data_IF_560992260759
#
_entry.id   IF_560992260759
#
_cell.length_a   1.000
_cell.length_b   1.000
_cell.length_c   1.000
_cell.angle_alpha   90.00
_cell.angle_beta   90.00
_cell.angle_gamma   90.00
#
_symmetry.space_group_name_H-M   'P 1'
#
loop_
_entity.id
_entity.type
_entity.pdbx_description
1 polymer ?
#
# COMPACT_ATOMS: atom_id res chain seq x y z
N UNK A 1 72.58 19.48 -49.76
CA UNK A 1 72.47 18.37 -49.07
C UNK A 1 71.42 18.09 -48.06
N UNK A 2 70.52 17.36 -48.64
CA UNK A 2 68.81 17.11 -47.96
C UNK A 2 68.92 16.00 -46.69
N UNK A 3 68.38 16.19 -45.91
CA UNK A 3 68.18 14.61 -45.27
C UNK A 3 66.92 14.88 -44.65
N UNK A 4 66.06 13.28 -44.98
CA UNK A 4 64.51 13.18 -44.81
C UNK A 4 64.43 12.54 -43.69
N UNK A 5 64.36 12.77 -42.44
CA UNK A 5 63.71 12.41 -41.28
C UNK A 5 62.31 11.42 -41.54
N UNK A 6 61.72 10.24 -41.64
CA UNK A 6 60.76 9.74 -41.57
C UNK A 6 60.30 9.76 -40.06
N UNK A 7 58.99 10.15 -40.15
CA UNK A 7 58.24 10.33 -38.45
C UNK A 7 56.99 8.94 -39.04
N UNK A 8 57.78 7.73 -37.90
CA UNK A 8 57.27 6.67 -37.82
C UNK A 8 55.60 7.03 -37.23
N UNK A 9 54.54 7.24 -37.48
CA UNK A 9 53.25 7.23 -36.79
C UNK A 9 52.47 6.48 -35.85
N UNK A 10 52.98 6.34 -34.77
CA UNK A 10 52.51 5.28 -33.41
C UNK A 10 50.60 5.78 -33.53
N UNK A 11 50.34 4.37 -34.32
CA UNK A 11 48.42 4.58 -33.47
C UNK A 11 48.51 3.65 -32.54
N UNK A 12 48.24 4.10 -31.23
CA UNK A 12 47.86 4.05 -30.22
C UNK A 12 46.86 3.45 -29.87
N UNK A 13 46.22 1.87 -30.61
CA UNK A 13 44.80 1.31 -30.35
C UNK A 13 44.43 1.21 -28.91
N UNK A 14 43.69 1.90 -28.37
CA UNK A 14 43.33 2.03 -27.22
C UNK A 14 41.79 1.01 -27.25
N UNK A 15 42.43 -0.14 -26.77
CA UNK A 15 41.29 -1.29 -26.57
C UNK A 15 40.11 -0.71 -25.25
N UNK A 16 39.38 -0.21 -25.49
CA UNK A 16 38.21 0.07 -24.16
C UNK A 16 37.37 -0.96 -24.32
N UNK A 17 37.70 -1.77 -23.10
CA UNK A 17 37.04 -3.32 -22.60
C UNK A 17 36.05 -2.93 -21.67
N UNK A 18 34.58 -2.80 -22.20
CA UNK A 18 33.61 -2.84 -22.24
C UNK A 18 33.44 -4.16 -20.74
N UNK A 19 33.54 -3.52 -19.59
CA UNK A 19 33.33 -4.62 -18.48
C UNK A 19 31.97 -4.38 -18.59
N UNK A 20 31.15 -5.13 -18.91
CA UNK A 20 29.53 -5.48 -18.45
C UNK A 20 29.43 -5.69 -17.00
N UNK A 21 29.59 -5.16 -16.19
CA UNK A 21 28.98 -6.00 -14.86
C UNK A 21 28.11 -6.22 -14.94
N UNK A 22 27.98 -7.62 -14.95
CA UNK A 22 26.75 -8.75 -14.64
C UNK A 22 26.31 -8.01 -13.09
N UNK A 23 25.13 -7.53 -13.12
CA UNK A 23 24.72 -7.34 -11.63
C UNK A 23 24.13 -8.63 -10.97
N UNK A 24 24.78 -9.50 -10.86
CA UNK A 24 24.32 -11.02 -10.05
C UNK A 24 23.41 -10.09 -8.87
N UNK A 25 22.10 -10.16 -9.66
CA UNK A 25 21.00 -10.34 -8.30
C UNK A 25 21.55 -11.05 -6.86
N UNK A 26 21.52 -9.99 -5.93
CA UNK A 26 21.28 -10.62 -4.25
C UNK A 26 20.54 -11.72 -3.93
N UNK A 27 19.68 -11.83 -4.81
CA UNK A 27 18.76 -12.35 -4.16
C UNK A 27 18.04 -13.61 -5.08
N UNK A 28 17.11 -14.96 -4.39
CA UNK A 28 16.82 -16.01 -5.32
C UNK A 28 15.57 -15.87 -5.11
N UNK A 29 14.41 -16.21 -5.97
CA UNK A 29 12.96 -15.96 -5.85
C UNK A 29 12.14 -17.48 -5.74
N UNK A 30 11.68 -17.55 -5.11
CA UNK A 30 10.58 -19.27 -4.83
C UNK A 30 9.11 -18.52 -5.46
N UNK A 31 8.97 -18.85 -6.19
CA UNK A 31 7.15 -19.04 -6.08
C UNK A 31 6.86 -19.89 -5.34
N UNK A 32 6.09 -19.22 -4.16
CA UNK A 32 5.05 -20.78 -3.19
C UNK A 32 3.73 -20.52 -3.55
N UNK A 33 3.02 -19.80 -3.83
CA UNK A 33 1.77 -19.77 -4.65
C UNK A 33 1.95 -19.10 -6.12
N UNK A 34 0.46 -20.22 -6.72
CA UNK A 34 0.21 -19.02 -8.11
C UNK A 34 -0.86 -19.50 -8.37
N UNK A 35 -1.39 -18.90 -9.55
CA UNK A 35 -2.66 -18.92 -9.99
C UNK A 35 -3.99 -18.32 -9.18
N UNK A 36 -3.74 -17.10 -8.62
CA UNK A 36 -3.96 -16.15 -7.47
C UNK A 36 -5.14 -15.96 -8.47
N UNK A 37 -6.50 -15.56 -7.64
CA UNK A 37 -7.85 -15.03 -8.39
C UNK A 37 -7.78 -13.29 -7.79
N UNK A 38 -6.88 -12.43 -9.15
CA UNK A 38 -6.58 -11.53 -8.33
C UNK A 38 -6.40 -10.68 -6.72
N UNK A 39 -5.27 -11.38 -6.48
CA UNK A 39 -4.96 -11.44 -4.95
C UNK A 39 -4.74 -10.23 -4.11
N UNK A 40 -5.03 -9.56 -3.13
CA UNK A 40 -4.92 -8.23 -3.02
C UNK A 40 -4.13 -7.67 -1.48
N UNK A 41 -4.34 -8.41 -0.69
CA UNK A 41 -3.82 -8.62 0.58
C UNK A 41 -3.64 -10.15 0.89
N UNK A 42 -2.57 -10.55 2.04
CA UNK A 42 -1.98 -11.59 2.68
C UNK A 42 -1.67 -11.19 3.93
N UNK A 43 -1.96 -11.80 5.15
CA UNK A 43 -0.98 -11.93 6.17
C UNK A 43 -0.53 -13.22 7.37
N UNK A 44 0.28 -13.29 7.55
CA UNK A 44 1.20 -14.48 8.27
C UNK A 44 -0.09 -14.65 9.69
N UNK A 45 -0.60 -16.10 9.62
CA UNK A 45 -0.82 -16.87 10.66
C UNK A 45 -0.01 -17.82 11.30
N UNK A 46 0.74 -17.99 10.92
CA UNK A 46 1.97 -18.43 11.15
C UNK A 46 3.34 -18.26 10.04
N UNK A 47 4.45 -19.00 10.52
CA UNK A 47 5.74 -19.37 9.77
C UNK A 47 4.95 -19.70 7.97
N UNK A 48 4.34 -20.78 8.47
CA UNK A 48 4.20 -21.74 7.15
C UNK A 48 2.52 -21.42 6.88
N UNK A 49 1.84 -20.85 7.04
CA UNK A 49 0.41 -20.33 6.86
C UNK A 49 0.10 -18.80 6.55
N UNK A 50 -0.36 -18.70 5.49
CA UNK A 50 -1.09 -17.25 5.09
C UNK A 50 -2.89 -17.46 5.31
N UNK A 51 -3.17 -16.07 5.35
CA UNK A 51 -4.32 -15.73 5.23
C UNK A 51 -4.49 -14.67 4.15
N UNK A 52 -5.54 -14.76 2.86
CA UNK A 52 -5.20 -13.81 2.13
C UNK A 52 -6.54 -13.59 1.03
N UNK A 53 -6.80 -12.31 0.40
CA UNK A 53 -7.97 -12.11 -0.24
C UNK A 53 -8.00 -12.01 -1.58
N UNK A 54 -8.97 -12.45 -2.24
CA UNK A 54 -9.00 -11.91 -3.68
C UNK A 54 -10.20 -10.65 -3.93
N UNK A 55 -10.16 -10.17 -4.87
CA UNK A 55 -10.67 -9.53 -5.06
C UNK A 55 -12.59 -9.74 -5.49
N UNK A 56 -12.47 -10.44 -6.26
CA UNK A 56 -13.76 -11.23 -6.47
C UNK A 56 -14.57 -11.73 -4.94
N UNK A 57 -13.92 -11.72 -3.88
CA UNK A 57 -14.70 -12.14 -2.64
C UNK A 57 -14.26 -13.20 -2.20
N UNK A 58 -12.80 -13.68 -2.45
CA UNK A 58 -12.82 -14.94 -1.58
C UNK A 58 -11.74 -14.64 -0.41
N UNK A 59 -11.90 -15.14 0.68
CA UNK A 59 -10.67 -15.39 1.89
C UNK A 59 -10.10 -16.39 1.85
N UNK A 60 -9.23 -17.15 1.85
CA UNK A 60 -8.54 -18.14 1.90
C UNK A 60 -7.53 -18.22 2.76
N UNK A 61 -7.20 -19.21 3.40
CA UNK A 61 -5.99 -20.02 3.78
C UNK A 61 -5.16 -20.69 3.03
N UNK A 62 -3.35 -20.39 2.91
CA UNK A 62 -3.10 -21.52 2.47
C UNK A 62 -1.77 -21.77 3.03
N UNK A 63 -1.07 -22.99 3.32
CA UNK A 63 -0.20 -23.69 3.54
C UNK A 63 1.02 -23.25 2.68
N UNK A 64 2.01 -22.95 3.16
CA UNK A 64 3.04 -22.53 2.28
C UNK A 64 4.33 -23.74 1.64
N UNK A 65 4.02 -24.74 2.94
CA UNK A 65 4.68 -25.84 2.95
C UNK A 65 4.47 -27.30 1.44
N UNK A 66 3.01 -27.37 2.14
CA UNK A 66 1.97 -28.53 0.59
C UNK A 66 1.73 -27.67 0.15
N UNK A 67 1.42 -26.28 -0.35
CA UNK A 67 0.36 -25.29 -0.81
C UNK A 67 -1.04 -25.70 -1.37
N UNK A 68 -1.28 -26.52 0.13
CA UNK A 68 -3.09 -26.28 0.16
C UNK A 68 -3.63 -25.54 0.71
N UNK A 69 -4.78 -24.85 -0.04
CA UNK A 69 -5.42 -23.93 0.15
C UNK A 69 -6.76 -24.20 0.27
N UNK A 70 -7.44 -23.47 1.39
CA UNK A 70 -8.73 -23.86 1.59
C UNK A 70 -9.45 -22.18 1.87
N UNK A 71 -10.70 -22.46 0.94
CA UNK A 71 -11.42 -21.41 1.22
C UNK A 71 -12.49 -20.83 2.85
N UNK A 72 -12.52 -20.04 3.20
CA UNK A 72 -13.07 -19.75 4.52
C UNK A 72 -14.60 -19.27 4.14
N UNK A 73 -15.48 -19.70 4.97
CA UNK A 73 -16.80 -19.74 5.08
C UNK A 73 -17.33 -18.71 5.59
N UNK A 74 -18.32 -17.65 5.16
CA UNK A 74 -19.22 -16.62 5.54
C UNK A 74 -18.20 -15.55 5.83
N UNK A 75 -17.73 -15.18 4.55
CA UNK A 75 -17.47 -14.42 3.56
C UNK A 75 -18.38 -13.03 3.50
N UNK A 76 -17.84 -11.43 3.94
CA UNK A 76 -19.18 -10.79 3.11
C UNK A 76 -19.36 -10.44 1.55
N UNK A 77 -20.42 -10.59 1.00
CA UNK A 77 -20.69 -10.53 -0.23
C UNK A 77 -20.11 -9.00 -0.66
N UNK A 78 -19.20 -8.89 -1.90
CA UNK A 78 -18.25 -7.90 -1.77
C UNK A 78 -19.15 -7.28 -3.61
N UNK A 79 -18.68 -6.32 -3.83
CA UNK A 79 -19.11 -5.48 -4.94
C UNK A 79 -17.79 -5.73 -6.11
N UNK A 80 -17.53 -6.67 -6.35
CA UNK A 80 -16.42 -7.01 -7.64
C UNK A 80 -16.95 -6.35 -8.75
N UNK A 81 -16.48 -5.07 -8.80
CA UNK A 81 -16.31 -4.25 -9.77
C UNK A 81 -15.39 -3.14 -10.39
N UNK A 82 -14.84 -2.72 -11.22
CA UNK A 82 -13.89 -1.68 -11.29
C UNK A 82 -12.34 -1.90 -10.57
N UNK A 83 -12.10 -1.35 -9.30
CA UNK A 83 -11.09 -1.36 -8.26
C UNK A 83 -11.51 -1.80 -7.14
N UNK A 84 -13.04 -1.86 -7.00
CA UNK A 84 -13.99 -2.68 -6.09
C UNK A 84 -13.78 -3.91 -5.99
N UNK A 85 -14.02 -4.55 -4.52
CA UNK A 85 -14.02 -5.91 -4.63
C UNK A 85 -13.32 -6.21 -2.85
N UNK A 86 -12.88 -7.38 -2.21
CA UNK A 86 -12.59 -8.27 -1.12
C UNK A 86 -10.83 -7.18 -0.85
N UNK A 87 -10.64 -6.65 -0.01
CA UNK A 87 -9.73 -5.90 0.05
C UNK A 87 -8.66 -5.99 0.83
N UNK A 88 -8.26 -5.74 2.02
CA UNK A 88 -7.07 -5.43 2.83
C UNK A 88 -7.91 -6.30 3.85
N UNK A 89 -7.01 -7.68 4.62
CA UNK A 89 -7.17 -7.75 5.88
C UNK A 89 -6.00 -7.98 6.55
N UNK A 90 -6.27 -7.79 7.80
CA UNK A 90 -5.47 -7.68 9.32
C UNK A 90 -6.11 -8.22 10.49
N UNK A 91 -4.75 -8.96 11.19
CA UNK A 91 -4.81 -9.80 12.55
C UNK A 91 -5.52 -8.36 13.45
N UNK A 92 -6.00 -8.91 14.55
CA UNK A 92 -6.01 -8.20 15.94
C UNK A 92 -4.43 -8.30 16.39
N UNK A 93 -4.28 -7.57 17.42
CA UNK A 93 -2.78 -7.72 18.09
C UNK A 93 -3.32 -8.72 18.60
N UNK A 94 -4.08 -9.38 19.61
CA UNK A 94 -3.88 -10.41 19.82
C UNK A 94 -4.57 -11.51 19.69
N UNK A 95 -4.62 -11.64 18.25
CA UNK A 95 -5.44 -12.85 17.22
C UNK A 95 -4.77 -14.17 17.74
N UNK A 96 -3.97 -14.46 18.17
CA UNK A 96 -3.70 -15.50 19.03
C UNK A 96 -4.50 -16.11 19.99
N UNK A 97 -4.89 -15.10 20.94
CA UNK A 97 -6.11 -15.42 21.92
C UNK A 97 -7.36 -15.16 21.20
N UNK A 98 -7.90 -13.83 20.30
CA UNK A 98 -8.87 -13.61 20.40
C UNK A 98 -9.56 -14.21 18.94
N UNK A 99 -8.76 -14.58 18.03
CA UNK A 99 -8.58 -14.93 16.69
C UNK A 99 -9.39 -14.01 15.69
N UNK A 100 -9.52 -12.77 16.10
CA UNK A 100 -10.30 -11.42 15.55
C UNK A 100 -9.26 -10.62 14.05
N UNK A 101 -9.98 -10.90 13.09
CA UNK A 101 -9.67 -10.28 12.06
C UNK A 101 -10.74 -8.86 11.57
N UNK A 102 -9.80 -7.94 10.92
CA UNK A 102 -10.71 -7.10 10.32
C UNK A 102 -10.44 -7.42 8.49
N UNK A 103 -11.43 -7.22 8.09
CA UNK A 103 -11.79 -6.85 6.70
C UNK A 103 -12.43 -5.85 5.99
N UNK A 104 -11.36 -4.80 4.90
CA UNK A 104 -12.49 -3.87 4.45
C UNK A 104 -12.65 -4.59 2.90
N UNK A 105 -13.70 -3.93 2.52
CA UNK A 105 -14.34 -4.19 1.06
C UNK A 105 -15.04 -3.16 0.80
N UNK A 106 -15.60 -3.36 -0.73
CA UNK A 106 -16.43 -2.63 -1.62
C UNK A 106 -17.86 -3.51 -1.39
N UNK A 107 -19.04 -2.74 -1.05
CA UNK A 107 -20.44 -3.41 -1.13
C UNK A 107 -20.80 -2.07 -1.72
N UNK A 108 -22.47 -2.15 -1.75
CA UNK A 108 -23.71 -1.51 -2.48
C UNK A 108 -24.41 -1.30 -0.68
N UNK A 109 -24.21 0.20 -0.48
CA UNK A 109 -25.05 0.47 0.60
C UNK A 109 -26.46 0.45 0.47
N UNK A 110 -27.85 0.90 1.19
CA UNK A 110 -28.85 0.88 1.51
C UNK A 110 -29.37 1.49 0.00
N UNK A 111 -28.74 2.48 -0.28
CA UNK A 111 -29.26 3.50 -1.17
C UNK A 111 -28.11 2.75 -2.85
N UNK A 112 -28.15 1.47 -2.69
CA UNK A 112 -27.47 0.75 -4.27
C UNK A 112 -26.50 1.38 -4.93
N UNK A 113 -25.49 2.27 -3.72
CA UNK A 113 -24.23 2.83 -4.23
C UNK A 113 -23.16 2.02 -3.75
N UNK A 114 -22.23 1.86 -4.59
CA UNK A 114 -20.82 1.59 -3.98
C UNK A 114 -20.30 2.58 -2.31
N UNK A 115 -19.65 1.87 -1.70
CA UNK A 115 -19.12 2.55 -0.74
C UNK A 115 -17.90 1.27 -0.10
N UNK A 116 -17.17 2.14 0.58
CA UNK A 116 -16.09 1.14 1.96
C UNK A 116 -16.90 0.86 2.71
N UNK A 117 -16.73 -0.33 3.59
CA UNK A 117 -17.07 -1.04 4.44
C UNK A 117 -16.21 -1.91 5.17
N UNK A 118 -15.92 -1.90 6.92
CA UNK A 118 -15.32 -2.10 7.65
C UNK A 118 -15.52 -3.33 8.36
N UNK A 119 -14.99 -4.60 8.60
CA UNK A 119 -15.97 -5.67 8.87
C UNK A 119 -14.85 -6.45 10.59
N UNK A 120 -15.48 -6.62 11.34
CA UNK A 120 -14.90 -7.62 12.26
C UNK A 120 -15.37 -8.49 12.16
N UNK A 121 -14.43 -9.66 12.25
CA UNK A 121 -14.78 -11.28 12.22
C UNK A 121 -13.98 -12.24 13.36
N UNK A 122 -14.32 -13.20 13.87
CA UNK A 122 -13.54 -14.03 14.28
C UNK A 122 -13.78 -15.26 13.35
N UNK A 123 -12.08 -15.96 12.95
CA UNK A 123 -11.43 -16.62 12.47
C UNK A 123 -11.21 -18.06 12.64
N UNK A 124 -12.47 -19.19 12.80
CA UNK A 124 -12.27 -20.35 13.59
C UNK A 124 -12.32 -21.68 12.76
N UNK A 125 -11.24 -22.19 12.86
CA UNK A 125 -11.07 -23.13 11.52
C UNK A 125 -11.16 -22.14 10.21
N UNK A 126 -11.59 -22.56 9.64
CA UNK A 126 -12.04 -22.16 8.06
C UNK A 126 -13.18 -21.69 7.94
N UNK A 127 -13.81 -20.81 8.56
CA UNK A 127 -14.89 -19.52 9.14
C UNK A 127 -15.19 -18.65 10.00
N UNK A 128 -15.54 -17.88 8.79
CA UNK A 128 -15.98 -16.24 9.91
C UNK A 128 -17.10 -16.52 10.94
N UNK A 129 -17.11 -16.02 11.89
CA UNK A 129 -17.83 -15.94 13.07
C UNK A 129 -18.06 -14.66 13.51
N UNK A 130 -19.23 -14.42 14.47
CA UNK A 130 -19.32 -13.16 14.94
C UNK A 130 -19.24 -11.70 14.26
N UNK A 131 -19.41 -12.01 12.99
CA UNK A 131 -19.23 -10.74 11.67
C UNK A 131 -19.93 -9.69 12.08
N UNK A 132 -19.03 -8.95 12.07
CA UNK A 132 -19.89 -7.56 12.40
C UNK A 132 -19.29 -6.01 11.21
N UNK A 133 -19.99 -5.75 10.98
CA UNK A 133 -19.98 -4.49 10.09
C UNK A 133 -19.54 -3.41 11.16
N UNK A 134 -18.18 -2.58 11.12
CA UNK A 134 -18.22 -2.05 11.91
C UNK A 134 -18.28 -0.59 11.59
N UNK A 135 -17.88 0.07 10.67
CA UNK A 135 -17.89 0.96 9.76
C UNK A 135 -18.26 0.88 8.08
N UNK A 136 -19.20 1.79 7.89
CA UNK A 136 -19.80 2.15 6.42
C UNK A 136 -19.20 3.67 6.22
N UNK A 137 -18.46 3.83 4.97
CA UNK A 137 -17.59 5.22 4.80
C UNK A 137 -19.22 6.24 4.00
N UNK A 138 -19.34 7.38 4.29
CA UNK A 138 -20.26 8.14 4.29
C UNK A 138 -19.22 8.71 2.78
N UNK A 139 -19.09 7.90 1.89
CA UNK A 139 -18.32 8.01 0.63
C UNK A 139 -19.02 7.40 -0.41
N UNK A 140 -20.31 7.33 -0.87
CA UNK A 140 -21.06 6.51 -2.08
C UNK A 140 -20.60 7.07 -3.12
N UNK A 141 -20.40 6.30 -4.18
CA UNK A 141 -20.25 6.60 -5.39
C UNK A 141 -20.97 5.71 -6.42
N UNK A 142 -20.86 5.82 -7.70
CA UNK A 142 -21.63 4.90 -8.76
C UNK A 142 -20.64 3.90 -9.29
N UNK A 143 -19.08 4.29 -9.06
CA UNK A 143 -18.41 2.90 -9.33
C UNK A 143 -17.99 2.82 -8.36
N UNK A 144 -16.95 1.57 -8.15
CA UNK A 144 -15.95 1.23 -6.99
C UNK A 144 -14.69 1.80 -7.36
N UNK A 145 -14.29 2.82 -7.82
CA UNK A 145 -12.79 3.80 -7.38
C UNK A 145 -12.39 4.32 -6.91
N UNK A 146 -10.96 4.42 -6.43
CA UNK A 146 -10.10 5.21 -5.67
C UNK A 146 -11.15 5.03 -3.87
N UNK A 147 -10.80 3.43 -3.70
CA UNK A 147 -11.34 3.18 -2.18
C UNK A 147 -10.58 3.18 -1.24
N UNK A 148 -9.09 3.43 -1.82
CA UNK A 148 -8.02 3.29 -0.30
C UNK A 148 -8.05 2.03 0.09
N UNK A 149 -8.79 1.79 1.47
CA UNK A 149 -9.63 0.49 1.45
C UNK A 149 -7.83 -0.46 2.78
N UNK A 150 -7.29 1.03 2.51
CA UNK A 150 -5.52 -0.07 3.79
C UNK A 150 -6.21 0.04 5.62
N UNK A 151 -5.99 -0.54 5.85
CA UNK A 151 -6.05 -0.52 7.58
C UNK A 151 -5.01 -0.60 8.45
N UNK A 152 -5.22 -0.21 9.75
CA UNK A 152 -3.36 -0.27 10.18
C UNK A 152 -4.04 -0.03 11.83
N UNK A 153 -3.60 -0.47 12.75
CA UNK A 153 -3.44 -0.34 14.13
C UNK A 153 -2.64 0.47 14.74
N UNK A 154 -3.26 1.72 15.57
CA UNK A 154 -2.73 2.50 16.20
C UNK A 154 -2.23 2.06 17.41
N UNK A 155 -0.92 2.04 18.09
CA UNK A 155 -0.69 1.37 19.30
C UNK A 155 -1.75 1.76 20.76
N UNK A 156 -3.08 2.76 20.63
CA UNK A 156 -3.95 3.38 21.38
C UNK A 156 -4.69 1.58 21.29
N UNK A 157 -4.60 1.08 20.14
CA UNK A 157 -5.28 -0.29 20.14
C UNK A 157 -6.58 0.28 19.34
N UNK A 158 -6.56 1.53 18.59
CA UNK A 158 -7.89 1.86 17.43
C UNK A 158 -7.21 1.88 16.26
N UNK A 159 -8.28 2.00 15.21
CA UNK A 159 -8.41 1.16 14.08
C UNK A 159 -8.03 2.49 13.02
N UNK A 160 -7.30 2.68 12.23
CA UNK A 160 -7.02 3.73 10.52
C UNK A 160 -7.55 3.08 9.60
N UNK A 161 -8.83 3.36 8.94
CA UNK A 161 -8.95 3.03 7.94
C UNK A 161 -8.66 3.91 6.77
N UNK A 162 -7.77 3.70 5.65
CA UNK A 162 -8.03 4.83 4.39
C UNK A 162 -9.30 4.52 3.56
N UNK A 163 -10.10 6.06 3.31
CA UNK A 163 -10.76 6.11 2.38
C UNK A 163 -10.17 6.80 1.12
N UNK A 164 -10.47 6.42 -0.38
CA UNK A 164 -10.37 7.70 -1.11
C UNK A 164 -11.29 8.47 -1.46
N UNK A 165 -10.34 9.37 -2.41
CA UNK A 165 -11.91 10.21 -3.05
C UNK A 165 -13.01 10.00 -4.03
N UNK A 166 -12.50 8.63 -4.63
CA UNK A 166 -14.08 7.84 -5.43
C UNK A 166 -13.64 8.57 -6.98
N UNK A 167 -12.60 9.25 -7.17
CA UNK A 167 -12.02 9.68 -8.80
C UNK A 167 -13.06 10.51 -9.09
N UNK A 168 -14.38 10.46 -9.52
CA UNK A 168 -15.53 11.76 -9.61
C UNK A 168 -15.91 12.61 -8.32
N UNK A 169 -15.11 12.24 -7.75
CA UNK A 169 -15.42 13.09 -6.05
C UNK A 169 -14.32 14.24 -5.53
N UNK A 170 -12.84 14.10 -6.58
CA UNK A 170 -11.95 14.56 -5.79
C UNK A 170 -12.22 16.22 -4.98
N UNK A 171 -12.98 16.96 -5.56
CA UNK A 171 -13.24 18.11 -4.28
C UNK A 171 -13.69 17.68 -3.11
N UNK A 172 -14.65 16.25 -2.41
CA UNK A 172 -15.13 16.14 -1.53
C UNK A 172 -13.91 16.09 -0.15
N UNK A 173 -12.74 15.91 -1.30
CA UNK A 173 -11.49 15.26 -0.32
C UNK A 173 -11.26 16.88 0.73
N UNK A 174 -11.19 18.30 0.38
CA UNK A 174 -11.36 18.86 1.45
C UNK A 174 -12.91 19.36 2.25
N UNK A 175 -13.70 18.53 1.85
CA UNK A 175 -14.71 18.95 2.95
C UNK A 175 -14.86 17.87 3.94
N UNK A 176 -15.45 18.26 5.50
CA UNK A 176 -14.76 17.09 6.08
C UNK A 176 -16.90 16.75 6.79
N UNK A 177 -17.75 16.85 5.84
CA UNK A 177 -18.91 16.30 6.09
C UNK A 177 -19.55 15.07 5.13
N UNK A 178 -18.11 14.04 5.17
CA UNK A 178 -17.79 13.04 4.32
C UNK A 178 -16.67 12.45 4.36
N UNK A 179 -16.66 10.87 3.94
CA UNK A 179 -15.53 9.97 4.08
C UNK A 179 -14.50 9.95 2.46
N UNK A 180 -14.91 10.85 1.74
CA UNK A 180 -13.96 11.02 0.45
C UNK A 180 -12.67 11.49 0.43
N UNK A 181 -11.64 11.00 0.45
CA UNK A 181 -10.25 11.10 0.34
C UNK A 181 -10.06 11.26 2.04
N UNK A 182 -9.98 10.42 2.86
CA UNK A 182 -9.98 10.56 4.59
C UNK A 182 -8.63 9.33 5.16
N UNK A 183 -8.10 10.05 6.14
CA UNK A 183 -7.87 8.64 6.62
C UNK A 183 -9.27 8.66 8.06
N UNK A 184 -9.57 7.42 8.69
CA UNK A 184 -10.29 7.82 9.37
C UNK A 184 -9.92 6.50 10.65
N UNK A 185 -10.48 7.60 12.29
CA UNK A 185 -9.85 6.63 13.19
C UNK A 185 -11.25 6.38 14.18
N UNK A 186 -11.15 4.78 14.10
CA UNK A 186 -12.24 4.51 15.01
C UNK A 186 -11.93 2.87 15.77
N UNK A 187 -12.67 2.82 17.38
CA UNK A 187 -12.50 1.71 17.93
C UNK A 187 -12.68 0.39 17.51
N UNK A 188 -12.38 -0.53 17.93
CA UNK A 188 -12.85 -2.01 17.23
C UNK A 188 -13.91 -2.25 17.16
N UNK A 189 -14.64 -2.09 18.16
CA UNK A 189 -16.11 -2.05 18.25
C UNK A 189 -16.94 -0.79 16.91
N UNK A 190 -16.34 -0.02 16.77
CA UNK A 190 -16.55 0.91 15.40
C UNK A 190 -17.37 2.67 16.16
N UNK A 191 -16.89 2.24 17.55
CA UNK A 191 -17.44 3.80 18.25
C UNK A 191 -15.89 4.49 17.75
N UNK A 192 -16.30 5.58 17.97
CA UNK A 192 -15.75 6.85 18.08
C UNK A 192 -14.78 7.20 18.74
N UNK A 193 -13.60 7.44 19.01
CA UNK A 193 -12.26 7.53 20.22
C UNK A 193 -13.05 9.37 20.43
N UNK A 194 -12.93 9.52 22.13
CA UNK A 194 -13.60 11.00 22.29
C UNK A 194 -12.53 11.89 22.06
N UNK A 195 -10.86 11.92 21.74
CA UNK A 195 -9.77 11.90 21.27
C UNK A 195 -9.80 12.29 19.78
N UNK A 196 -10.50 11.94 18.99
CA UNK A 196 -10.31 12.35 17.52
C UNK A 196 -10.52 13.81 17.46
N UNK A 197 -9.55 14.14 16.48
CA UNK A 197 -9.32 15.93 16.10
C UNK A 197 -10.65 16.51 15.99
N UNK A 198 -11.57 15.87 15.08
CA UNK A 198 -12.47 16.61 14.56
C UNK A 198 -13.88 16.62 16.32
N UNK A 199 -14.01 16.14 16.96
CA UNK A 199 -14.65 15.91 17.97
C UNK A 199 -15.61 17.32 18.59
N UNK A 200 -17.19 17.75 18.32
CA UNK A 200 -17.43 19.01 18.43
C UNK A 200 -17.22 19.77 17.41
N UNK A 201 -16.93 19.42 16.17
CA UNK A 201 -16.73 20.48 15.27
C UNK A 201 -17.68 20.38 14.47
N UNK A 202 -18.50 21.84 14.15
CA UNK A 202 -20.12 21.43 13.25
C UNK A 202 -19.39 21.24 12.28
N UNK A 203 -20.45 20.45 11.54
CA UNK A 203 -20.46 20.47 9.57
C UNK A 203 -19.49 19.41 9.75
N UNK A 204 -18.23 18.56 10.78
CA UNK A 204 -17.34 17.70 10.60
C UNK A 204 -18.04 16.46 10.91
N UNK A 205 -17.32 15.39 10.03
CA UNK A 205 -17.59 13.89 10.88
C UNK A 205 -16.03 13.84 11.83
N UNK A 206 -16.95 13.22 12.93
CA UNK A 206 -16.17 12.88 14.38
C UNK A 206 -15.04 12.08 14.03
N UNK A 207 -15.24 11.17 13.08
CA UNK A 207 -14.18 9.48 12.94
C UNK A 207 -13.28 10.42 12.16
N UNK A 208 -13.14 11.52 11.35
CA UNK A 208 -11.73 11.89 10.46
C UNK A 208 -10.93 12.32 11.57
N UNK A 209 -9.67 11.63 11.11
CA UNK A 209 -8.23 11.51 11.38
C UNK A 209 -7.33 12.87 10.40
N UNK A 210 -7.49 12.80 9.27
CA UNK A 210 -7.15 13.75 8.27
C UNK A 210 -7.64 13.53 7.62
N UNK A 211 -7.44 14.51 6.31
CA UNK A 211 -8.18 15.16 5.47
C UNK A 211 -7.39 15.46 3.70
N UNK A 212 -7.76 15.48 2.59
CA UNK A 212 -7.08 16.09 1.50
C UNK A 212 -6.06 14.90 0.84
N UNK A 213 -6.39 13.78 0.93
CA UNK A 213 -6.33 13.06 0.37
C UNK A 213 -6.58 12.33 -1.12
N UNK A 214 -6.03 11.61 -1.99
CA UNK A 214 -6.62 10.88 -2.74
C UNK A 214 -6.86 9.44 -3.03
N UNK A 215 -5.67 8.41 -3.40
CA UNK A 215 -6.21 7.12 -3.54
C UNK A 215 -4.95 6.36 -2.28
N UNK A 216 -5.04 6.63 -1.30
CA UNK A 216 -4.28 5.64 -0.43
C UNK A 216 -4.03 4.24 -0.96
N UNK A 217 -2.79 3.56 -0.79
CA UNK A 217 -2.33 2.26 -1.08
C UNK A 217 -1.27 1.46 0.47
N UNK A 218 -0.95 2.31 0.65
CA UNK A 218 -0.05 2.00 1.92
C UNK A 218 -0.67 2.52 3.05
N UNK A 219 -0.45 1.99 4.17
CA UNK A 219 -0.58 2.54 5.69
C UNK A 219 -0.19 1.93 6.62
N UNK A 220 1.16 2.33 7.31
CA UNK A 220 2.27 2.01 8.49
C UNK A 220 1.98 2.66 9.74
N UNK A 221 1.87 1.78 10.55
CA UNK A 221 2.26 2.90 11.72
C UNK A 221 3.54 2.42 12.15
N UNK A 222 4.58 2.94 12.87
CA UNK A 222 5.68 2.30 13.49
C UNK A 222 5.67 2.11 15.09
N UNK A 223 6.24 1.55 15.72
CA UNK A 223 6.84 1.28 16.68
C UNK A 223 7.16 2.68 17.38
N UNK A 224 7.09 3.54 16.93
CA UNK A 224 7.23 4.90 17.61
C UNK A 224 5.74 5.79 17.90
N UNK A 225 5.18 5.57 16.88
CA UNK A 225 3.45 5.84 17.05
C UNK A 225 3.81 6.72 15.88
N UNK A 226 4.46 6.81 15.18
CA UNK A 226 4.25 7.93 13.56
C UNK A 226 3.60 6.87 12.66
N UNK A 227 2.81 7.47 11.63
CA UNK A 227 1.84 7.17 10.81
C UNK A 227 2.59 7.71 9.46
N UNK A 228 3.04 6.62 8.70
CA UNK A 228 3.01 7.03 7.64
C UNK A 228 2.27 6.38 6.60
N UNK A 229 1.93 7.32 5.23
CA UNK A 229 1.08 6.54 4.22
C UNK A 229 1.85 6.55 2.90
N UNK A 230 1.53 6.16 1.88
CA UNK A 230 1.56 6.44 0.48
C UNK A 230 0.24 6.54 -0.15
N UNK A 231 0.02 7.51 -1.32
CA UNK A 231 -1.62 7.78 -2.29
C UNK A 231 -0.51 7.26 -3.70
N UNK A 232 -1.97 7.53 -4.83
CA UNK A 232 -1.76 7.47 -6.11
C UNK A 232 -2.06 8.92 -6.71
N UNK A 233 -1.58 9.58 -6.67
CA UNK A 233 -1.20 10.42 -7.57
C UNK A 233 -1.93 10.66 -9.32
N UNK A 234 -2.53 11.36 -9.84
CA UNK A 234 -3.05 11.27 -10.97
C UNK A 234 -2.21 11.08 -12.01
N UNK A 235 -1.61 11.67 -13.32
CA UNK A 235 -0.36 11.54 -13.78
C UNK A 235 0.65 11.71 -13.62
N UNK A 236 0.89 11.18 -12.75
CA UNK A 236 2.46 11.43 -11.97
C UNK A 236 1.43 12.38 -10.59
N UNK A 237 2.95 12.21 -9.44
CA UNK A 237 2.76 12.47 -8.18
C UNK A 237 1.99 11.92 -7.13
N UNK A 238 2.46 10.71 -7.08
CA UNK A 238 2.13 9.65 -6.09
C UNK A 238 2.91 10.59 -5.18
N UNK A 239 2.40 10.14 -3.97
CA UNK A 239 3.31 10.99 -2.38
C UNK A 239 3.50 9.83 -1.26
N UNK A 240 4.10 10.01 -0.72
CA UNK A 240 4.90 9.59 0.30
C UNK A 240 4.52 10.75 1.85
N UNK A 241 3.62 10.08 2.89
CA UNK A 241 2.98 10.75 3.50
C UNK A 241 3.67 11.05 5.46
N UNK A 242 3.49 11.66 6.10
CA UNK A 242 3.77 11.70 7.42
C UNK A 242 2.76 11.80 8.17
N UNK A 243 1.52 11.16 8.36
CA UNK A 243 0.29 11.45 8.89
C UNK A 243 0.14 12.05 10.47
N UNK A 244 -0.34 13.25 10.49
CA UNK A 244 -0.83 14.19 11.76
C UNK A 244 -2.08 14.24 11.93
N UNK A 245 -2.41 13.84 12.78
CA UNK A 245 -4.54 14.36 13.25
C UNK A 245 -4.87 15.49 12.75
N UNK A 246 -5.67 16.22 12.73
CA UNK A 246 -6.32 17.58 11.79
C UNK A 246 -5.91 17.51 10.66
N UNK A 247 -5.16 17.24 9.78
CA UNK A 247 -3.75 18.06 8.75
C UNK A 247 -4.75 17.95 7.37
N UNK A 248 -4.68 18.44 6.54
CA UNK A 248 -4.90 18.88 5.17
C UNK A 248 -3.39 18.76 4.65
N UNK A 249 -3.59 16.81 3.41
CA UNK A 249 -2.68 16.76 2.70
C UNK A 249 -2.56 17.57 1.38
N UNK A 250 -4.02 18.28 1.06
CA UNK A 250 -4.59 19.01 0.22
C UNK A 250 -4.64 18.48 -1.05
N UNK A 251 -4.87 17.46 -1.39
CA UNK A 251 -5.70 16.87 -2.71
C UNK A 251 -7.13 17.39 -2.60
N UNK A 252 -7.56 18.04 -3.92
CA UNK A 252 -7.03 18.48 -5.26
C UNK A 252 -6.45 19.51 -5.19
N UNK A 253 -6.16 20.78 -4.25
CA UNK A 253 -6.04 22.12 -4.16
C UNK A 253 -4.70 22.11 -4.55
N UNK A 254 -3.86 21.08 -3.88
CA UNK A 254 -2.45 21.02 -4.10
C UNK A 254 -1.79 19.60 -4.98
N UNK A 255 -1.36 19.46 -6.13
CA UNK A 255 -0.61 18.33 -6.29
C UNK A 255 0.21 18.54 -7.59
N UNK A 256 1.79 17.33 -7.48
CA UNK A 256 2.61 17.59 -8.38
C UNK A 256 1.99 16.70 -9.53
N UNK A 257 0.98 16.19 -9.70
CA UNK A 257 0.45 15.50 -11.06
C UNK A 257 -0.21 16.77 -11.80
N UNK A 258 -0.97 15.88 -12.85
CA UNK A 258 -1.94 16.15 -13.77
C UNK A 258 -2.85 15.34 -13.98
N UNK A 259 -4.20 16.04 -14.58
CA UNK A 259 -5.07 15.18 -15.13
C UNK A 259 -4.44 13.74 -16.22
N UNK A 260 -5.28 12.83 -16.42
CA UNK A 260 -4.76 11.87 -17.29
C UNK A 260 -5.21 12.51 -19.12
N UNK A 261 -6.45 13.46 -18.74
CA UNK A 261 -6.61 14.32 -19.90
C UNK A 261 -5.11 15.13 -20.66
N UNK A 262 -4.21 15.46 -19.11
CA UNK A 262 -3.46 16.67 -19.84
C UNK A 262 -3.89 17.77 -18.90
N UNK A 263 -4.71 18.14 -18.35
CA UNK A 263 -5.28 19.23 -17.57
C UNK A 263 -4.93 19.66 -16.77
N UNK A 264 -4.89 20.57 -16.59
CA UNK A 264 -4.03 20.82 -15.10
C UNK A 264 -5.06 20.61 -13.84
N UNK A 265 -5.11 20.07 -13.02
CA UNK A 265 -6.04 19.84 -12.05
C UNK A 265 -5.89 20.99 -11.28
N UNK A 266 -4.64 21.52 -10.48
CA UNK A 266 -3.93 22.83 -9.97
C UNK A 266 -3.00 23.28 -10.18
N UNK A 267 -2.86 24.93 -10.37
CA UNK A 267 -1.79 25.22 -11.02
C UNK A 267 -0.57 25.22 -9.45
N UNK A 268 -1.18 24.63 -7.95
CA UNK A 268 -0.57 24.71 -7.01
C UNK A 268 -0.20 23.56 -6.52
N UNK A 269 1.47 23.73 -6.21
CA UNK A 269 2.23 22.61 -5.40
C UNK A 269 2.06 22.66 -4.00
N UNK A 270 2.10 23.60 -3.44
CA UNK A 270 1.96 23.97 -2.08
C UNK A 270 1.06 24.76 -1.97
N UNK A 271 0.82 25.39 -0.57
CA UNK A 271 -0.67 25.90 -0.30
C UNK A 271 -0.52 26.10 1.15
N UNK A 272 -0.42 27.42 1.74
CA UNK A 272 -0.66 27.91 3.56
C UNK A 272 -1.98 26.66 3.89
N UNK A 273 -1.67 25.94 5.39
CA UNK A 273 -2.58 25.37 5.76
C UNK A 273 -2.61 23.76 5.25
N UNK A 274 -2.05 23.25 4.20
CA UNK A 274 -1.67 22.03 3.49
C UNK A 274 -0.32 21.49 3.89
N UNK A 275 -0.16 19.93 4.23
CA UNK A 275 0.99 19.76 4.57
C UNK A 275 1.44 19.08 3.10
N UNK A 276 2.94 19.11 3.31
CA UNK A 276 3.21 18.67 1.87
C UNK A 276 3.92 17.30 1.99
N UNK A 277 4.72 16.27 0.89
CA UNK A 277 4.50 14.89 1.26
C UNK A 277 6.16 15.61 1.61
N UNK A 278 6.42 14.25 2.22
CA UNK A 278 8.00 13.32 2.79
C UNK A 278 8.94 13.41 1.21
N UNK A 279 7.75 12.96 0.15
CA UNK A 279 8.36 12.41 -0.86
C UNK A 279 7.38 12.34 -1.72
N UNK A 280 7.42 12.68 -3.36
CA UNK A 280 6.05 12.64 -4.58
C UNK A 280 7.29 11.70 -5.83
N UNK A 281 6.73 11.11 -6.71
CA UNK A 281 6.87 10.24 -7.58
C UNK A 281 6.26 11.11 -8.88
N UNK A 282 7.03 11.38 -9.87
CA UNK A 282 6.95 12.03 -10.96
C UNK A 282 7.49 11.91 -12.25
N UNK A 283 7.60 10.71 -13.05
CA UNK A 283 6.18 9.84 -13.51
C UNK A 283 5.93 9.24 -12.01
N UNK A 284 4.48 9.00 -12.23
CA UNK A 284 3.85 7.84 -11.05
C UNK A 284 4.73 7.00 -11.31
N UNK A 285 4.81 5.89 -10.15
CA UNK A 285 5.52 4.62 -9.74
C UNK A 285 4.02 3.75 -9.63
N UNK A 286 3.06 4.13 -9.14
CA UNK A 286 1.85 4.19 -8.98
C UNK A 286 1.86 2.70 -7.94
N UNK A 287 2.49 3.54 -6.56
CA UNK A 287 2.84 2.41 -5.24
C UNK A 287 2.05 1.75 -5.06
N UNK A 288 2.08 0.41 -4.43
CA UNK A 288 0.86 -0.62 -4.20
C UNK A 288 0.33 -1.01 -2.53
N UNK A 289 1.87 -0.88 -1.91
CA UNK A 289 1.67 -1.42 -0.21
C UNK A 289 2.99 -1.24 0.27
N UNK A 290 3.09 -1.09 1.53
CA UNK A 290 4.31 -0.58 2.47
C UNK A 290 4.37 -1.24 3.91
N UNK A 291 5.97 -2.01 3.86
CA UNK A 291 6.07 -2.51 5.18
C UNK A 291 7.26 -1.39 5.41
N UNK A 292 7.73 -1.19 6.95
CA UNK A 292 8.79 -0.66 7.62
C UNK A 292 9.18 -1.97 8.59
N UNK A 293 10.42 -2.24 7.41
CA UNK A 293 11.42 -3.51 7.66
C UNK A 293 11.96 -3.57 9.30
N UNK A 294 11.85 -3.94 9.94
CA UNK A 294 12.79 -4.09 11.27
C UNK A 294 13.48 -5.48 11.96
N UNK A 295 13.30 -6.50 11.32
CA UNK A 295 13.88 -7.52 10.90
C UNK A 295 15.80 -8.19 10.46
N UNK A 296 16.52 -9.05 11.07
CA UNK A 296 17.53 -9.30 11.10
C UNK A 296 17.91 -9.99 9.80
N UNK A 297 17.10 -10.44 8.82
CA UNK A 297 17.24 -11.88 7.80
C UNK A 297 17.78 -10.77 6.95
N UNK A 298 17.25 -9.44 6.62
CA UNK A 298 17.94 -8.81 5.30
C UNK A 298 18.55 -7.47 6.26
N UNK A 299 19.48 -7.38 6.61
CA UNK A 299 20.28 -6.37 7.12
C UNK A 299 20.53 -5.00 6.53
N UNK A 300 20.75 -4.98 5.33
CA UNK A 300 20.71 -3.61 4.56
C UNK A 300 19.28 -2.98 4.46
N UNK A 301 18.00 -3.73 4.83
CA UNK A 301 16.77 -3.25 5.37
C UNK A 301 16.14 -3.02 6.14
N UNK A 302 16.96 -3.40 7.47
CA UNK A 302 16.42 -2.73 8.69
C UNK A 302 16.24 -1.70 8.70
N UNK A 303 15.44 -1.12 9.50
CA UNK A 303 15.03 0.54 9.65
C UNK A 303 14.48 1.02 8.55
N UNK A 304 13.80 0.65 7.50
CA UNK A 304 13.85 1.19 5.97
C UNK A 304 12.25 1.30 5.59
N UNK A 305 11.56 1.75 4.88
CA UNK A 305 10.54 1.54 3.92
C UNK A 305 10.72 0.44 2.84
N UNK A 306 9.69 -0.45 2.87
CA UNK A 306 9.47 -1.30 1.34
C UNK A 306 8.27 -1.09 0.45
N UNK A 307 8.59 -0.42 0.06
CA UNK A 307 7.26 0.06 -1.09
C UNK A 307 6.95 -0.85 -2.41
N UNK A 308 5.96 -1.74 -2.68
CA UNK A 308 6.06 -2.08 -3.72
C UNK A 308 5.06 -1.12 -4.47
N UNK A 309 5.64 -1.65 -6.03
CA UNK A 309 4.96 -0.89 -7.26
C UNK A 309 4.48 -1.57 -8.21
N UNK A 310 3.34 -0.89 -9.07
CA UNK A 310 2.30 -1.81 -10.06
C UNK A 310 3.00 -0.94 -11.26
N UNK A 311 3.69 0.29 -11.69
CA UNK A 311 3.95 0.78 -13.02
C UNK A 311 5.78 0.63 -12.86
N UNK A 312 6.16 1.13 -11.99
CA UNK A 312 7.71 1.01 -12.15
C UNK A 312 8.47 -0.79 -11.69
N UNK A 313 7.48 -1.75 -11.19
CA UNK A 313 7.84 -3.25 -11.09
C UNK A 313 8.66 -3.83 -10.27
N UNK A 314 8.75 -2.89 -8.99
CA UNK A 314 9.77 -3.31 -8.42
C UNK A 314 9.40 -2.89 -7.04
N UNK A 315 10.57 -2.93 -6.14
CA UNK A 315 10.32 -2.17 -4.98
C UNK A 315 11.18 -1.15 -4.38
N UNK A 316 10.46 -0.18 -3.93
CA UNK A 316 11.33 1.19 -2.96
C UNK A 316 12.04 0.67 -1.96
N UNK A 317 12.84 0.80 -1.62
CA UNK A 317 14.03 0.83 -0.29
C UNK A 317 13.87 2.79 0.19
N UNK A 318 13.41 2.71 0.92
CA UNK A 318 13.45 4.53 1.44
C UNK A 318 13.73 4.46 2.77
N UNK A 319 14.40 5.27 3.24
CA UNK A 319 15.33 5.84 4.10
C UNK A 319 15.33 7.83 4.19
N UNK A 320 14.59 7.93 5.57
CA UNK A 320 14.42 8.86 6.01
C UNK A 320 15.91 9.28 6.92
N UNK A 321 16.62 10.48 6.58
CA UNK A 321 17.92 11.10 7.34
C UNK A 321 17.97 12.88 7.14
N UNK A 322 18.07 13.47 8.39
CA UNK A 322 18.27 14.92 8.13
C UNK A 322 16.99 15.46 7.38
N UNK A 323 16.20 15.00 7.15
CA UNK A 323 14.93 15.62 6.53
C UNK A 323 14.80 15.45 4.76
N UNK A 324 16.09 14.24 4.45
CA UNK A 324 15.94 13.52 3.32
C UNK A 324 16.08 12.70 3.10
N UNK A 325 14.88 12.39 2.21
CA UNK A 325 15.17 10.88 1.74
C UNK A 325 16.35 9.92 0.55
N UNK A 326 16.37 9.30 0.70
CA UNK A 326 17.47 7.94 -0.04
C UNK A 326 16.15 6.82 -0.50
N UNK A 327 16.07 6.41 -1.97
CA UNK A 327 15.52 5.95 -2.69
C UNK A 327 16.55 4.92 -3.29
N UNK A 328 15.92 3.48 -3.17
CA UNK A 328 16.75 2.22 -4.02
C UNK A 328 16.22 1.66 -4.41
N UNK A 329 16.22 1.01 -5.41
CA UNK A 329 15.02 0.22 -6.43
C UNK A 329 15.58 -1.66 -5.98
N UNK A 330 15.18 -1.97 -5.48
CA UNK A 330 14.84 -3.67 -5.36
C UNK A 330 14.39 -4.49 -6.32
N UNK A 331 14.46 -5.58 -6.67
CA UNK A 331 13.81 -6.68 -6.74
C UNK A 331 13.55 -6.33 -8.67
N UNK A 332 13.95 -5.55 -9.17
CA UNK A 332 13.12 -5.40 -10.14
C UNK A 332 14.08 -6.06 -11.60
N UNK A 333 14.56 -6.74 -11.62
CA UNK A 333 14.88 -8.39 -12.16
C UNK A 333 13.58 -9.18 -12.44
N UNK A 334 12.70 -9.06 -11.75
CA UNK A 334 11.04 -9.68 -11.57
C UNK A 334 10.46 -8.98 -12.27
N UNK A 335 10.88 -7.68 -12.91
CA UNK A 335 9.71 -7.17 -14.02
C UNK A 335 8.52 -7.32 -13.65
N UNK A 336 7.56 -7.43 -12.75
CA UNK A 336 6.40 -7.84 -12.71
C UNK A 336 5.80 -6.80 -11.61
N UNK A 337 4.15 -6.25 -11.81
CA UNK A 337 3.48 -5.62 -11.46
C UNK A 337 3.21 -6.20 -9.46
N UNK A 338 3.55 -5.57 -8.68
CA UNK A 338 3.81 -6.07 -7.15
C UNK A 338 2.45 -5.51 -6.53
N UNK A 339 1.65 -5.94 -5.81
CA UNK A 339 0.15 -5.66 -5.61
C UNK A 339 0.35 -5.41 -3.21
N UNK A 340 1.44 -6.16 -2.95
CA UNK A 340 1.66 -6.60 -1.67
C UNK A 340 2.93 -6.77 -0.64
N UNK A 341 3.37 -6.43 -0.22
CA UNK A 341 4.42 -7.28 1.06
C UNK A 341 4.55 -7.36 1.91
N UNK A 342 4.76 -8.41 2.48
CA UNK A 342 4.78 -8.73 4.38
C UNK A 342 6.47 -9.21 4.39
N UNK A 343 6.48 -9.33 5.75
CA UNK A 343 7.24 -10.39 6.07
C UNK A 343 6.98 -11.46 7.36
N UNK A 344 7.67 -12.53 6.79
CA UNK A 344 7.10 -13.48 8.29
C UNK A 344 7.84 -13.06 9.54
N UNK A 345 6.83 -14.43 9.76
CA UNK A 345 7.27 -14.10 11.39
C UNK A 345 8.60 -13.73 11.53
N UNK A 346 9.85 -14.89 10.93
CA UNK A 346 11.31 -15.23 10.53
C UNK A 346 11.92 -14.09 10.36
N UNK A 347 11.10 -12.88 9.34
CA UNK A 347 11.62 -11.80 8.46
C UNK A 347 11.61 -12.08 6.98
N UNK A 348 11.42 -13.26 6.99
CA UNK A 348 11.58 -13.49 4.96
C UNK A 348 10.08 -12.78 4.47
N UNK A 349 10.88 -12.49 3.57
CA UNK A 349 9.97 -11.23 2.67
C UNK A 349 9.10 -11.88 1.73
N UNK A 350 8.11 -11.70 1.30
CA UNK A 350 7.27 -12.15 0.76
C UNK A 350 6.52 -11.14 -0.38
N UNK A 351 6.56 -11.36 -1.70
CA UNK A 351 5.53 -10.51 -2.17
C UNK A 351 4.64 -11.10 -3.43
N UNK A 352 3.53 -10.45 -3.33
CA UNK A 352 2.53 -10.84 -3.97
C UNK A 352 2.03 -9.46 -5.01
N UNK A 353 2.11 -10.68 -6.57
CA UNK A 353 1.78 -9.99 -8.07
C UNK A 353 0.43 -9.26 -7.96
N UNK A 354 0.30 -8.60 -8.73
CA UNK A 354 -1.24 -7.92 -9.32
C UNK A 354 -1.41 -8.37 -10.35
N UNK A 355 -3.04 -8.73 -10.06
CA UNK A 355 -4.37 -9.05 -11.33
C UNK A 355 -4.30 -10.60 -11.49
N UNK A 356 -5.02 -11.27 -12.16
CA UNK A 356 -5.52 -12.25 -12.53
C UNK A 356 -4.37 -13.74 -12.52
N UNK A 357 -4.65 -14.52 -12.30
CA UNK A 357 -3.30 -15.71 -12.52
C UNK A 357 -2.12 -15.14 -11.34
N UNK A 358 -2.32 -14.56 -10.77
CA UNK A 358 -1.28 -14.10 -9.39
C UNK A 358 -0.43 -15.18 -9.13
N UNK A 359 0.72 -14.54 -7.80
CA UNK A 359 1.49 -15.35 -7.51
C UNK A 359 1.90 -14.60 -5.94
N UNK A 360 2.31 -15.50 -5.15
CA UNK A 360 3.20 -15.27 -4.01
C UNK A 360 4.51 -15.65 -4.19
N UNK A 361 5.71 -14.80 -3.58
CA UNK A 361 7.20 -14.68 -4.37
C UNK A 361 7.86 -15.09 -2.92
N UNK A 362 8.46 -15.87 -2.40
CA UNK A 362 9.37 -15.73 -1.94
C UNK A 362 10.86 -15.09 -2.09
N UNK A 363 11.15 -13.99 -1.35
CA UNK A 363 12.70 -13.62 -1.49
C UNK A 363 13.80 -14.40 -0.54
N UNK A 364 15.26 -15.16 -1.21
CA UNK A 364 15.67 -15.64 -0.47
C UNK A 364 16.90 -14.53 -0.47
N UNK A 365 17.51 -14.26 0.26
CA UNK A 365 18.96 -13.90 0.32
C UNK A 365 20.07 -14.72 -0.36
N UNK A 366 21.08 -14.67 -0.89
CA UNK A 366 21.75 -16.00 -1.31
C UNK A 366 22.63 -16.34 -0.15
N UNK A 367 23.15 -15.72 0.69
CA UNK A 367 23.90 -16.22 1.71
C UNK A 367 22.91 -16.86 2.88
N UNK A 368 22.12 -17.27 2.77
CA UNK A 368 21.10 -18.43 3.47
C UNK A 368 21.33 -19.19 3.33
#
# INVERSE_FOLDING_TARGET
LLYIGDLMKFNLFICILFFSSFSYSSYQYETVLDELDDAWSFVFLSEDKILYTEMPGALKVASLDDKSIVEVKNVPEVQYVSQGGLSEVILDPNFIENKKIYLSYSAKNSNNKSTLFLMSAELIGNELKNNKVIFEANAPRRTAVHLGAKIAFKQDGTLLLASGDGFDHREKAQKLDNHFGKIIRINTDGSIPMDNPFMGVEGALEDIYSYGHRNMQGLVVLPSGEIYEHEHGPRGGDEMNLIKPSINYGWPAITYGIDYSGAVISPFTEKEGMEQPLLHWTPSIAPSDMIFYEKDIYPEFTNTFLVTALVSKDVKKITFKDGKHNEESLFSDLNIRLRNIQASPSGIIYLLTDGPGGKLIKVIPKDL
#
